data_IF_669376195444
#
_entry.id   IF_669376195444
#
_cell.length_a   1.000
_cell.length_b   1.000
_cell.length_c   1.000
_cell.angle_alpha   90.00
_cell.angle_beta   90.00
_cell.angle_gamma   90.00
#
_symmetry.space_group_name_H-M   'P 1'
#
loop_
_entity.id
_entity.type
_entity.pdbx_description
1 polymer ?
#
# COMPACT_ATOMS: atom_id res chain seq x y z
N UNK A 1 -19.51 0.78 -22.98
CA UNK A 1 -18.20 1.01 -23.13
C UNK A 1 -17.05 0.92 -24.26
N UNK A 2 -16.82 1.93 -25.02
CA UNK A 2 -15.52 1.60 -25.68
C UNK A 2 -14.14 1.63 -25.26
N UNK A 3 -13.58 0.28 -26.02
CA UNK A 3 -12.27 -0.02 -25.00
C UNK A 3 -11.18 1.31 -25.73
N UNK A 4 -10.72 2.10 -24.90
CA UNK A 4 -9.74 3.45 -25.26
C UNK A 4 -8.39 2.24 -26.02
N UNK A 5 -8.29 2.85 -27.66
CA UNK A 5 -7.20 2.87 -28.63
C UNK A 5 -5.75 2.40 -27.81
N UNK A 6 -5.26 1.47 -28.13
CA UNK A 6 -3.76 1.51 -26.90
C UNK A 6 -2.37 2.76 -27.47
N UNK A 7 -1.86 3.29 -27.65
CA UNK A 7 -1.05 3.96 -27.65
C UNK A 7 0.19 3.13 -28.41
N UNK A 8 0.43 3.16 -29.93
CA UNK A 8 1.72 1.87 -30.06
C UNK A 8 1.23 0.55 -30.28
N UNK A 9 0.16 0.20 -30.42
CA UNK A 9 -0.45 -1.38 -30.83
C UNK A 9 0.66 -2.32 -31.21
N UNK A 10 1.40 -1.88 -32.31
CA UNK A 10 2.61 -2.68 -32.67
C UNK A 10 3.86 -2.97 -31.47
N UNK A 11 3.72 -2.48 -30.53
CA UNK A 11 4.76 -2.79 -29.48
C UNK A 11 4.08 -3.44 -28.82
N UNK A 12 4.70 -4.70 -27.82
CA UNK A 12 4.29 -5.33 -26.90
C UNK A 12 4.26 -4.20 -25.38
N UNK A 13 3.28 -4.79 -24.61
CA UNK A 13 3.93 -4.35 -23.10
C UNK A 13 4.99 -4.65 -22.64
N UNK A 14 5.52 -3.93 -21.74
CA UNK A 14 7.24 -4.68 -21.41
C UNK A 14 6.99 -4.84 -19.94
N UNK A 15 8.11 -5.53 -19.54
CA UNK A 15 8.44 -5.55 -18.01
C UNK A 15 9.40 -4.88 -17.98
N UNK A 16 9.26 -4.46 -16.50
CA UNK A 16 10.32 -3.69 -15.71
C UNK A 16 11.49 -3.78 -16.62
N UNK A 17 12.11 -4.95 -16.89
CA UNK A 17 12.94 -5.62 -17.32
C UNK A 17 13.19 -5.47 -19.01
N UNK A 18 12.21 -4.19 -19.35
CA UNK A 18 12.47 -3.90 -20.55
C UNK A 18 11.95 -5.22 -21.98
N UNK A 19 11.10 -6.47 -21.28
CA UNK A 19 10.97 -7.55 -22.15
C UNK A 19 9.36 -7.93 -22.41
N UNK A 20 9.38 -7.68 -23.48
CA UNK A 20 7.65 -8.33 -24.19
C UNK A 20 6.78 -9.21 -22.58
N UNK A 21 6.10 -8.50 -22.07
CA UNK A 21 5.49 -9.11 -20.83
C UNK A 21 4.27 -10.29 -21.74
N UNK A 22 4.93 -11.33 -21.12
CA UNK A 22 3.35 -12.48 -21.04
C UNK A 22 2.40 -12.17 -19.82
N UNK A 23 0.95 -12.04 -20.26
CA UNK A 23 -0.01 -11.80 -19.08
C UNK A 23 -0.39 -13.45 -18.76
N UNK A 24 -0.39 -14.17 -19.49
CA UNK A 24 -0.86 -14.91 -19.65
C UNK A 24 -0.45 -16.08 -18.00
N UNK A 25 -0.78 -16.08 -17.16
CA UNK A 25 -0.73 -17.13 -16.16
C UNK A 25 -1.90 -17.82 -15.56
N UNK A 26 -1.84 -18.78 -15.35
CA UNK A 26 -2.90 -19.87 -14.92
C UNK A 26 -3.06 -19.29 -13.54
N UNK A 27 -4.94 -19.13 -13.05
CA UNK A 27 -5.00 -18.89 -12.05
C UNK A 27 -4.32 -18.96 -10.17
N UNK A 28 -3.65 -20.47 -10.89
CA UNK A 28 -2.84 -21.21 -9.75
C UNK A 28 -1.91 -20.79 -9.19
N UNK A 29 -1.27 -20.38 -10.71
CA UNK A 29 0.26 -19.47 -10.10
C UNK A 29 0.06 -18.03 -9.79
N UNK A 30 -1.51 -17.43 -9.97
CA UNK A 30 -1.72 -15.96 -9.36
C UNK A 30 -1.69 -16.19 -7.85
N UNK A 31 -2.96 -17.08 -8.11
CA UNK A 31 -2.87 -17.58 -6.12
C UNK A 31 -1.56 -17.41 -5.52
N UNK A 32 -0.95 -18.48 -6.58
CA UNK A 32 0.64 -18.76 -5.55
C UNK A 32 0.94 -17.79 -5.13
N UNK A 33 1.81 -16.56 -6.19
CA UNK A 33 2.29 -15.28 -6.29
C UNK A 33 1.62 -13.99 -4.94
N UNK A 34 0.46 -14.17 -5.39
CA UNK A 34 -0.38 -13.41 -4.14
C UNK A 34 -0.37 -13.83 -2.99
N UNK A 35 -0.35 -14.91 -2.37
CA UNK A 35 0.02 -15.43 -1.23
C UNK A 35 1.46 -15.27 -0.83
N UNK A 36 2.51 -15.50 -1.91
CA UNK A 36 3.88 -15.30 -1.66
C UNK A 36 4.57 -13.97 -1.34
N UNK A 37 3.52 -12.66 -1.98
CA UNK A 37 3.55 -11.51 -1.94
C UNK A 37 2.74 -10.87 -0.49
N UNK A 38 2.15 -11.06 0.01
CA UNK A 38 1.25 -11.48 0.94
C UNK A 38 1.97 -11.64 2.43
N UNK A 39 2.96 -12.83 1.92
CA UNK A 39 4.27 -13.30 3.13
C UNK A 39 5.19 -12.80 3.01
N UNK A 40 5.70 -11.71 1.98
CA UNK A 40 6.64 -11.04 1.87
C UNK A 40 6.07 -9.34 2.58
N UNK A 41 5.30 -8.71 2.42
CA UNK A 41 5.08 -7.59 3.02
C UNK A 41 4.87 -7.59 4.64
N UNK A 42 4.00 -8.58 5.12
CA UNK A 42 4.11 -8.74 6.19
C UNK A 42 5.48 -8.96 7.08
N UNK A 43 6.46 -10.01 6.29
CA UNK A 43 7.91 -10.19 6.91
C UNK A 43 8.42 -8.70 6.84
N UNK A 44 8.53 -8.35 5.39
CA UNK A 44 8.85 -6.75 5.35
C UNK A 44 8.48 -5.30 6.77
N UNK A 45 7.55 -5.49 7.17
CA UNK A 45 6.66 -4.95 7.86
C UNK A 45 7.49 -5.63 9.69
N UNK A 46 7.13 -7.11 9.91
CA UNK A 46 8.07 -7.12 11.13
C UNK A 46 9.21 -7.03 11.10
N UNK A 47 10.14 -7.04 9.88
CA UNK A 47 11.03 -6.64 10.24
C UNK A 47 11.77 -5.33 10.30
N UNK A 48 10.92 -4.36 9.31
CA UNK A 48 11.06 -2.90 9.92
C UNK A 48 10.92 -2.94 11.91
N UNK A 49 9.67 -3.20 12.39
CA UNK A 49 9.40 -2.98 13.56
C UNK A 49 10.32 -3.79 14.41
N UNK A 50 10.69 -4.86 14.14
CA UNK A 50 11.89 -5.66 14.81
C UNK A 50 13.12 -5.31 15.01
N UNK A 51 13.87 -4.81 13.41
CA UNK A 51 14.99 -4.71 13.70
C UNK A 51 15.94 -2.85 13.42
N UNK A 52 14.60 -1.89 13.82
CA UNK A 52 15.14 -0.45 13.52
C UNK A 52 14.92 0.64 14.80
N UNK A 53 14.84 -0.48 15.66
CA UNK A 53 14.81 0.38 17.13
C UNK A 53 13.16 0.68 17.30
N UNK A 54 12.93 1.78 18.04
CA UNK A 54 10.98 2.63 18.59
C UNK A 54 11.42 2.99 16.91
N UNK A 55 10.06 3.08 16.34
CA UNK A 55 9.39 3.72 15.64
C UNK A 55 7.98 3.83 15.74
N UNK A 56 7.79 5.56 16.10
CA UNK A 56 6.77 5.81 16.62
C UNK A 56 5.83 6.67 15.82
N UNK A 57 5.74 6.33 14.43
CA UNK A 57 5.11 6.52 13.10
C UNK A 57 5.05 5.58 12.16
N UNK A 58 4.37 4.30 11.72
CA UNK A 58 4.21 3.63 10.63
C UNK A 58 2.97 4.36 9.83
N UNK A 59 4.05 4.64 7.84
CA UNK A 59 2.54 5.33 7.39
C UNK A 59 2.67 4.41 6.21
N UNK A 60 1.73 3.99 5.40
CA UNK A 60 0.97 3.13 4.38
C UNK A 60 0.95 3.89 3.45
N UNK A 61 1.12 3.64 1.94
CA UNK A 61 0.92 4.17 0.89
C UNK A 61 -0.58 3.16 0.50
N UNK A 62 -1.27 3.10 0.50
CA UNK A 62 -2.30 2.45 0.03
C UNK A 62 -2.13 0.74 0.38
N UNK A 63 -3.01 -0.13 -0.48
CA UNK A 63 -2.50 -1.62 -0.20
C UNK A 63 -2.32 -2.51 -1.42
N UNK A 64 -1.61 -3.52 -1.16
CA UNK A 64 -0.92 -4.18 -1.61
C UNK A 64 -2.35 -4.76 -2.31
N UNK A 65 -1.80 -4.49 -4.03
CA UNK A 65 -2.84 -4.85 -5.39
C UNK A 65 -3.13 -6.59 -5.31
N UNK A 66 -3.79 -6.92 -3.66
CA UNK A 66 -4.19 -8.36 -3.77
C UNK A 66 -5.08 -8.53 -3.15
N UNK A 67 -6.05 -9.75 -3.53
CA UNK A 67 -6.91 -9.83 -2.78
C UNK A 67 -6.61 -9.91 -1.17
N UNK A 68 -7.56 -9.39 -0.28
CA UNK A 68 -7.49 -8.78 1.05
C UNK A 68 -6.12 -8.38 1.48
N UNK A 69 -5.55 -7.78 0.37
CA UNK A 69 -4.47 -6.61 0.94
C UNK A 69 -4.05 -6.01 2.31
N UNK A 70 -5.58 -5.10 2.67
CA UNK A 70 -5.30 -5.33 4.21
C UNK A 70 -4.97 -5.99 5.20
N UNK A 71 -5.70 -7.17 4.70
CA UNK A 71 -5.49 -8.18 5.92
C UNK A 71 -4.06 -8.70 6.06
N UNK A 72 -2.88 -8.66 5.00
CA UNK A 72 -1.19 -9.17 4.98
C UNK A 72 -0.58 -8.37 6.44
N UNK A 73 -0.92 -7.90 7.21
CA UNK A 73 -0.72 -7.44 8.29
C UNK A 73 -1.13 -6.47 9.14
N UNK A 74 -1.98 -6.43 10.48
CA UNK A 74 -3.11 -6.49 11.49
C UNK A 74 -2.38 -5.41 12.04
N UNK A 75 -2.98 -4.08 12.13
CA UNK A 75 -3.10 -3.01 13.33
C UNK A 75 -2.78 -3.71 14.58
N UNK A 76 -3.44 -4.84 14.81
CA UNK A 76 -2.67 -5.53 16.62
C UNK A 76 -1.61 -6.34 16.44
N UNK A 77 -1.21 -6.81 15.23
CA UNK A 77 0.18 -7.36 15.27
C UNK A 77 1.22 -6.30 15.10
N UNK A 78 0.85 -5.03 14.79
CA UNK A 78 1.78 -4.29 14.49
C UNK A 78 1.98 -3.36 16.02
N UNK A 79 1.08 -3.59 16.61
CA UNK A 79 1.34 -2.68 18.24
C UNK A 79 1.57 -3.98 19.24
N UNK A 80 1.21 -5.22 18.69
CA UNK A 80 1.99 -6.04 19.38
C UNK A 80 3.93 -6.08 19.69
N UNK A 81 4.20 -5.74 18.39
CA UNK A 81 6.07 -5.64 17.97
C UNK A 81 6.30 -4.27 18.42
N UNK A 82 5.39 -3.09 18.40
CA UNK A 82 6.12 -1.60 18.58
C UNK A 82 4.56 -0.93 19.43
N UNK A 83 4.23 -1.03 20.78
CA UNK A 83 3.31 -0.50 21.62
C UNK A 83 3.37 0.78 21.88
N UNK A 84 2.45 1.42 21.09
CA UNK A 84 2.09 2.63 21.10
C UNK A 84 2.37 3.58 19.86
N UNK A 85 2.98 2.85 18.92
CA UNK A 85 3.27 3.09 17.52
C UNK A 85 2.17 3.69 16.63
N UNK A 86 1.90 5.05 15.96
CA UNK A 86 1.22 5.97 15.32
C UNK A 86 0.67 5.04 14.11
N UNK A 87 -0.36 4.93 13.30
CA UNK A 87 -0.24 4.31 12.16
C UNK A 87 -1.27 5.33 11.36
N UNK A 88 -1.32 5.31 9.93
CA UNK A 88 -2.01 6.16 9.35
C UNK A 88 -3.52 5.19 8.91
N UNK A 89 -4.64 5.59 8.40
CA UNK A 89 -5.83 4.87 7.55
C UNK A 89 -6.00 4.47 6.32
N UNK A 90 -4.60 4.79 5.76
CA UNK A 90 -4.31 3.80 4.04
C UNK A 90 -4.59 2.50 3.75
N UNK A 91 -3.60 1.58 4.87
CA UNK A 91 -4.06 0.31 4.43
C UNK A 91 -4.90 -0.37 5.15
N UNK A 92 -5.84 -0.15 5.68
CA UNK A 92 -6.84 -0.74 6.67
C UNK A 92 -8.13 0.19 7.02
N UNK A 93 -8.23 1.48 5.96
CA UNK A 93 -9.05 2.41 6.09
C UNK A 93 -9.53 2.96 7.46
N UNK A 94 -8.92 2.48 8.65
CA UNK A 94 -8.90 3.01 10.06
C UNK A 94 -7.44 3.17 10.08
N UNK A 95 -7.31 4.29 11.18
CA UNK A 95 -5.99 4.67 12.04
C UNK A 95 -6.18 5.58 12.61
N UNK A 96 -5.07 6.23 13.25
CA UNK A 96 -5.11 7.07 14.15
C UNK A 96 -5.04 8.63 14.36
N UNK A 97 -4.77 8.87 12.92
CA UNK A 97 -5.51 9.98 12.84
C UNK A 97 -5.65 9.80 11.09
N UNK A 98 -6.52 11.25 10.66
CA UNK A 98 -6.74 11.39 9.85
C UNK A 98 -6.10 12.33 8.38
N UNK A 99 -6.26 11.78 7.06
CA UNK A 99 -5.25 11.64 6.12
C UNK A 99 -6.20 12.47 5.43
N UNK A 100 -5.18 13.89 4.64
CA UNK A 100 -6.23 14.81 3.85
C UNK A 100 -5.00 14.57 2.89
N UNK A 101 -4.85 13.77 1.30
CA UNK A 101 -4.08 13.69 0.44
C UNK A 101 -4.08 14.85 -0.79
N UNK A 102 -3.45 15.32 -1.00
CA UNK A 102 -3.22 16.50 -2.21
C UNK A 102 -4.59 18.06 -1.96
N UNK A 103 -5.57 17.72 -1.37
CA UNK A 103 -6.46 18.51 -0.89
C UNK A 103 -7.20 18.42 0.40
N UNK A 104 -7.36 19.77 0.72
CA UNK A 104 -8.27 20.19 2.05
C UNK A 104 -8.90 20.12 1.86
N UNK A 105 -10.19 19.66 2.16
CA UNK A 105 -11.39 19.76 1.73
C UNK A 105 -12.59 20.33 2.82
N UNK A 106 -11.87 20.38 4.04
CA UNK A 106 -12.30 21.07 5.09
C UNK A 106 -12.12 22.73 5.23
N UNK A 107 -12.67 23.57 5.47
CA UNK A 107 -12.98 24.49 5.95
C UNK A 107 -13.42 24.86 7.47
N UNK A 108 -13.42 24.09 8.34
CA UNK A 108 -13.73 23.64 9.45
C UNK A 108 -12.24 23.22 10.35
N UNK A 109 -12.05 24.37 11.64
CA UNK A 109 -10.95 23.36 12.72
C UNK A 109 -11.03 21.48 12.38
N UNK A 110 -10.18 20.32 12.49
CA UNK A 110 -10.59 19.85 13.13
C UNK A 110 -10.22 19.55 14.08
N UNK A 111 -11.67 18.28 14.77
CA UNK A 111 -11.88 17.84 16.25
C UNK A 111 -10.91 17.05 16.64
N UNK A 112 -9.83 16.89 15.54
CA UNK A 112 -8.40 16.08 16.48
C UNK A 112 -7.30 15.90 15.51
N UNK A 113 -6.22 15.01 15.49
CA UNK A 113 -5.27 14.80 14.73
C UNK A 113 -5.64 14.85 13.38
N UNK A 114 -5.02 15.14 12.32
CA UNK A 114 -4.75 15.48 11.07
C UNK A 114 -3.70 15.38 10.26
N UNK A 115 -3.20 15.10 9.56
CA UNK A 115 -2.08 15.43 8.73
C UNK A 115 -2.66 15.56 7.18
N UNK A 116 -1.75 16.36 6.60
CA UNK A 116 -1.75 16.72 5.03
C UNK A 116 -0.65 16.73 4.87
N UNK A 117 -0.90 15.08 3.59
CA UNK A 117 0.25 15.27 2.42
C UNK A 117 0.34 16.16 1.33
N UNK A 118 1.25 16.27 0.81
CA UNK A 118 1.46 16.44 -0.65
C UNK A 118 2.66 16.16 -1.37
N UNK A 119 1.99 15.76 -2.22
CA UNK A 119 3.04 14.82 -3.31
C UNK A 119 3.79 16.36 -4.61
N UNK A 120 4.29 17.25 -3.85
CA UNK A 120 5.00 17.62 -4.77
C UNK A 120 6.20 16.64 -5.93
N UNK A 121 5.56 16.57 -7.41
CA UNK A 121 6.51 16.37 -8.38
C UNK A 121 7.04 17.42 -9.07
N UNK A 122 8.33 17.18 -8.41
CA UNK A 122 9.17 18.58 -8.98
C UNK A 122 9.75 18.02 -10.34
#
# INVERSE_FOLDING_TARGET
MTKKARLNPEFPSLGSDWKPRNLQRSDSELSLHQRAYATTVKGQVEELLARYGKIDLLWFDGKPPIADGDKCITIERIRELQPGIVINPCLHGRGDFVTHMRRLTTNAVATGWTDFCNMSFL
#
